data_IF_512743443415
#
_entry.id   IF_512743443415
#
_cell.length_a   1.000
_cell.length_b   1.000
_cell.length_c   1.000
_cell.angle_alpha   90.00
_cell.angle_beta   90.00
_cell.angle_gamma   90.00
#
_symmetry.space_group_name_H-M   'P 1'
#
loop_
_entity.id
_entity.type
_entity.pdbx_description
1 polymer ?
#
# COMPACT_ATOMS: atom_id res chain seq x y z
N UNK A 1 9.73 -26.13 57.53
CA UNK A 1 8.95 -25.63 56.26
C UNK A 1 9.17 -26.58 54.97
N UNK A 2 8.60 -27.31 54.51
CA UNK A 2 7.99 -27.74 53.42
C UNK A 2 8.20 -27.08 51.97
N UNK A 3 9.06 -27.07 51.07
CA UNK A 3 8.39 -26.12 50.03
C UNK A 3 7.17 -26.72 49.54
N UNK A 4 6.61 -26.01 48.46
CA UNK A 4 5.22 -26.91 47.42
C UNK A 4 5.97 -27.36 46.43
N UNK A 5 5.76 -28.04 46.49
CA UNK A 5 5.88 -29.28 45.33
C UNK A 5 5.25 -28.71 44.32
N UNK A 6 5.71 -27.83 43.23
CA UNK A 6 4.94 -27.48 42.13
C UNK A 6 4.76 -28.95 41.17
N UNK A 7 4.07 -29.03 41.03
CA UNK A 7 3.33 -30.45 40.36
C UNK A 7 4.44 -29.88 38.82
N UNK A 8 5.53 -29.90 38.16
CA UNK A 8 5.38 -31.02 37.09
C UNK A 8 5.14 -31.40 36.54
N UNK A 9 3.96 -31.16 36.00
CA UNK A 9 3.41 -32.20 34.78
C UNK A 9 4.01 -32.73 33.64
N UNK A 10 4.13 -34.24 34.04
CA UNK A 10 4.49 -34.92 33.07
C UNK A 10 3.69 -35.19 31.55
N UNK A 11 3.78 -35.15 30.78
CA UNK A 11 3.43 -34.96 29.97
C UNK A 11 2.14 -34.02 28.98
N UNK A 12 2.62 -33.34 28.25
CA UNK A 12 1.78 -32.14 27.49
C UNK A 12 1.21 -32.86 26.32
N UNK A 13 1.58 -34.58 26.34
CA UNK A 13 0.83 -34.88 25.16
C UNK A 13 -0.41 -36.05 25.55
N UNK A 14 -0.91 -35.77 26.99
CA UNK A 14 -2.17 -36.42 27.13
C UNK A 14 -3.41 -35.57 26.48
N UNK A 15 -3.71 -34.53 26.34
CA UNK A 15 -4.25 -33.99 25.13
C UNK A 15 -3.76 -34.13 24.01
N UNK A 16 -3.43 -35.01 23.28
CA UNK A 16 -2.74 -35.32 22.17
C UNK A 16 -2.95 -34.72 21.17
N UNK A 17 -2.13 -34.42 20.01
CA UNK A 17 -2.44 -33.79 19.02
C UNK A 17 -3.36 -33.96 18.01
N UNK A 18 -4.23 -32.62 18.71
CA UNK A 18 -5.81 -32.76 18.17
C UNK A 18 -5.37 -32.28 16.68
N UNK A 19 -5.61 -33.10 15.67
CA UNK A 19 -5.29 -32.69 14.68
C UNK A 19 -5.50 -31.13 13.77
N UNK A 20 -6.12 -30.76 14.94
CA UNK A 20 -7.24 -29.20 14.83
C UNK A 20 -6.00 -27.79 15.18
N UNK A 21 -5.18 -28.53 15.71
CA UNK A 21 -3.77 -27.42 16.22
C UNK A 21 -3.08 -27.47 14.88
N UNK A 22 -2.91 -28.58 14.15
CA UNK A 22 -1.90 -28.15 13.03
C UNK A 22 -2.76 -27.43 11.57
N UNK A 23 -3.61 -28.00 11.63
CA UNK A 23 -5.03 -27.37 10.52
C UNK A 23 -5.41 -25.36 10.77
N UNK A 24 -5.37 -25.60 12.29
CA UNK A 24 -5.71 -24.12 12.58
C UNK A 24 -3.97 -23.09 12.34
N UNK A 25 -3.14 -23.83 12.65
CA UNK A 25 -1.48 -22.86 12.23
C UNK A 25 -1.73 -23.22 11.03
N UNK A 26 -2.13 -23.72 10.32
CA UNK A 26 -1.75 -23.84 8.31
C UNK A 26 -2.79 -22.82 8.05
N UNK A 27 -4.19 -22.79 8.59
CA UNK A 27 -4.84 -21.82 7.95
C UNK A 27 -4.69 -20.51 8.35
N UNK A 28 -4.06 -20.53 9.32
CA UNK A 28 -3.56 -18.76 9.58
C UNK A 28 -2.58 -18.53 9.16
N UNK A 29 -1.77 -19.43 8.70
CA UNK A 29 -0.61 -19.60 7.97
C UNK A 29 -1.11 -18.16 6.09
N UNK A 30 -2.26 -19.69 5.89
CA UNK A 30 -2.64 -19.26 4.58
C UNK A 30 -3.16 -17.23 4.92
N UNK A 31 -4.49 -17.43 5.59
CA UNK A 31 -4.88 -16.06 5.83
C UNK A 31 -3.41 -14.92 6.19
N UNK A 32 -2.48 -15.24 6.95
CA UNK A 32 -1.39 -13.99 6.75
C UNK A 32 -0.76 -13.84 5.50
N UNK A 33 -0.81 -14.95 4.92
CA UNK A 33 0.14 -14.76 3.64
C UNK A 33 -0.53 -13.57 2.66
N UNK A 34 -1.64 -14.10 2.49
CA UNK A 34 -2.69 -13.57 1.52
C UNK A 34 -3.10 -11.95 2.05
N UNK A 35 -2.94 -12.03 3.20
CA UNK A 35 -3.32 -10.65 4.13
C UNK A 35 -2.06 -9.62 3.98
N UNK A 36 -0.59 -10.05 3.91
CA UNK A 36 0.38 -9.30 3.55
C UNK A 36 0.59 -9.36 2.35
N UNK A 37 0.35 -10.58 1.41
CA UNK A 37 0.29 -9.93 -0.50
C UNK A 37 -0.37 -8.88 -0.60
N UNK A 38 -2.03 -8.64 -0.32
CA UNK A 38 -2.92 -7.53 0.07
C UNK A 38 -2.29 -6.51 -0.19
N UNK A 39 -1.33 -6.64 1.72
CA UNK A 39 -0.73 -5.29 1.85
C UNK A 39 0.39 -4.86 1.19
N UNK A 40 1.06 -5.47 0.67
CA UNK A 40 1.97 -5.33 -0.39
C UNK A 40 1.39 -4.58 -1.47
N UNK A 41 0.66 -5.49 -1.80
CA UNK A 41 -0.33 -4.78 -3.10
C UNK A 41 -0.65 -3.27 -3.00
N UNK A 42 -1.44 -2.96 -2.04
CA UNK A 42 -1.63 -1.39 -1.63
C UNK A 42 -0.65 -0.41 -1.25
N UNK A 43 0.55 -1.10 -0.96
CA UNK A 43 1.41 -0.17 0.01
C UNK A 43 2.00 -0.02 -1.95
N UNK A 44 2.37 -1.08 -2.96
CA UNK A 44 2.63 -0.83 -3.85
C UNK A 44 2.15 0.39 -4.81
N UNK A 45 0.64 -0.04 -5.43
CA UNK A 45 0.00 0.94 -6.11
C UNK A 45 -0.56 2.26 -4.72
N UNK A 46 -0.21 2.38 -3.63
CA UNK A 46 -0.21 3.97 -3.23
C UNK A 46 0.70 4.49 -3.65
N UNK A 47 2.36 4.19 -3.80
CA UNK A 47 3.06 4.91 -3.72
C UNK A 47 3.24 5.10 -5.28
N UNK A 48 3.25 4.44 -6.59
CA UNK A 48 2.96 4.97 -7.69
C UNK A 48 1.75 5.43 -7.46
N UNK A 49 0.47 5.57 -6.97
CA UNK A 49 -0.28 7.05 -7.23
C UNK A 49 -0.07 8.30 -7.07
N UNK A 50 0.74 8.45 -5.40
CA UNK A 50 1.69 9.64 -4.92
C UNK A 50 2.79 9.85 -6.09
N UNK A 51 3.46 8.80 -6.31
CA UNK A 51 4.28 9.66 -7.19
C UNK A 51 4.01 10.11 -8.75
N UNK A 52 2.80 9.67 -9.16
CA UNK A 52 2.42 10.33 -10.32
C UNK A 52 1.54 11.08 -10.23
N UNK A 53 0.76 11.29 -8.75
CA UNK A 53 0.12 12.77 -8.18
C UNK A 53 1.54 13.89 -8.35
N UNK A 54 2.35 13.66 -8.06
CA UNK A 54 3.49 14.25 -7.85
C UNK A 54 4.39 14.50 -9.27
N UNK A 55 3.82 14.39 -10.28
CA UNK A 55 4.62 14.75 -11.50
C UNK A 55 3.16 14.81 -12.59
N UNK A 56 1.88 14.97 -12.32
CA UNK A 56 1.23 15.10 -13.08
C UNK A 56 0.29 16.32 -12.65
N UNK A 57 0.24 16.56 -10.83
CA UNK A 57 -0.12 17.41 -10.23
C UNK A 57 0.33 19.09 -10.63
N UNK A 58 1.85 18.76 -10.89
CA UNK A 58 3.09 20.00 -10.69
C UNK A 58 3.24 20.13 -11.71
N UNK A 59 3.08 20.01 -13.06
CA UNK A 59 3.79 20.32 -14.32
C UNK A 59 2.40 21.17 -14.86
N UNK A 60 2.45 22.15 -15.12
CA UNK A 60 1.60 23.06 -16.07
C UNK A 60 2.33 23.17 -17.07
N UNK A 61 1.93 23.26 -18.69
CA UNK A 61 2.50 23.99 -19.67
C UNK A 61 1.75 25.32 -20.32
N UNK A 62 2.24 25.80 -20.48
CA UNK A 62 1.66 27.16 -21.24
C UNK A 62 2.60 26.98 -22.73
N UNK A 63 1.15 26.99 -23.83
CA UNK A 63 1.44 26.77 -25.07
C UNK A 63 1.13 27.82 -26.15
N UNK A 64 2.52 28.99 -26.22
CA UNK A 64 2.12 30.04 -27.02
C UNK A 64 2.15 29.94 -28.52
N UNK A 65 0.73 30.11 -29.13
CA UNK A 65 0.57 29.90 -30.19
C UNK A 65 0.17 31.17 -31.21
N UNK A 66 1.53 31.41 -32.04
CA UNK A 66 1.55 32.87 -32.63
C UNK A 66 2.16 32.91 -33.82
N UNK A 67 1.59 33.39 -35.08
CA UNK A 67 2.42 32.83 -36.65
C UNK A 67 3.52 33.77 -36.69
N UNK A 68 3.60 34.73 -36.10
CA UNK A 68 4.52 35.60 -36.40
C UNK A 68 6.14 35.37 -35.45
N UNK A 69 6.97 34.89 -35.79
CA UNK A 69 8.33 34.05 -34.51
C UNK A 69 8.48 35.42 -33.83
N UNK A 70 8.96 36.68 -34.34
CA UNK A 70 9.28 38.02 -33.37
C UNK A 70 8.24 38.60 -32.18
N UNK A 71 6.83 38.45 -32.43
CA UNK A 71 6.02 38.22 -31.52
C UNK A 71 6.00 37.34 -30.93
N UNK A 72 6.06 35.96 -30.85
CA UNK A 72 6.24 34.51 -30.19
C UNK A 72 7.12 34.83 -28.79
N UNK A 73 8.46 34.98 -29.69
CA UNK A 73 9.64 34.97 -28.88
C UNK A 73 9.41 36.10 -27.52
N UNK A 74 8.94 37.37 -28.32
CA UNK A 74 8.30 38.42 -27.18
C UNK A 74 7.67 38.04 -25.71
N UNK A 75 6.70 37.73 -26.15
CA UNK A 75 5.27 36.75 -25.63
C UNK A 75 6.42 35.70 -24.69
N UNK A 76 6.94 34.67 -25.30
CA UNK A 76 7.55 33.76 -24.31
C UNK A 76 8.70 34.27 -23.63
N UNK A 77 9.52 35.48 -24.06
CA UNK A 77 10.50 36.05 -22.55
C UNK A 77 9.45 36.71 -21.96
N UNK A 78 8.12 37.78 -22.06
CA UNK A 78 7.85 38.23 -20.95
C UNK A 78 6.72 36.86 -20.08
N UNK A 79 6.45 36.07 -20.41
CA UNK A 79 5.43 35.03 -19.98
C UNK A 79 6.35 34.52 -18.83
N UNK A 80 7.81 34.13 -19.24
CA UNK A 80 9.03 33.93 -18.29
C UNK A 80 9.55 34.18 -17.38
N UNK A 81 9.18 35.89 -17.85
CA UNK A 81 9.42 36.49 -16.40
C UNK A 81 8.52 37.03 -15.28
N UNK A 82 7.29 36.99 -16.30
CA UNK A 82 5.81 36.65 -15.12
C UNK A 82 5.88 35.49 -14.46
N UNK A 83 6.02 34.32 -14.70
CA UNK A 83 6.41 32.59 -14.10
C UNK A 83 7.22 32.90 -13.09
N UNK A 84 8.58 33.66 -13.15
CA UNK A 84 9.49 34.00 -12.05
C UNK A 84 9.23 34.52 -11.20
N UNK A 85 8.31 35.98 -11.08
CA UNK A 85 8.02 36.35 -10.04
C UNK A 85 7.14 35.56 -9.11
N UNK A 86 6.17 35.03 -9.43
CA UNK A 86 4.98 34.29 -8.93
C UNK A 86 5.48 33.71 -7.90
N UNK A 87 4.86 33.96 -6.27
CA UNK A 87 5.54 33.29 -5.83
C UNK A 87 4.88 31.68 -5.57
N UNK A 88 3.80 31.45 -6.20
CA UNK A 88 3.31 29.64 -6.14
C UNK A 88 3.98 29.33 -7.43
N UNK A 89 5.41 29.80 -7.91
CA UNK A 89 5.82 28.86 -9.24
C UNK A 89 7.50 28.54 -8.30
N UNK A 90 7.76 27.50 -8.66
CA UNK A 90 9.27 27.27 -8.24
C UNK A 90 10.17 26.58 -9.15
N UNK A 91 9.58 26.10 -10.47
CA UNK A 91 10.66 26.02 -11.29
C UNK A 91 9.76 27.21 -12.56
N UNK A 92 10.35 27.30 -13.80
CA UNK A 92 10.12 27.45 -15.03
C UNK A 92 11.19 27.26 -16.17
N UNK A 93 10.43 26.92 -17.28
CA UNK A 93 11.60 26.15 -17.90
C UNK A 93 10.98 26.75 -19.86
N UNK A 94 11.51 27.03 -20.13
CA UNK A 94 11.11 27.81 -21.47
C UNK A 94 11.93 26.68 -22.79
N UNK A 95 10.97 25.98 -23.51
CA UNK A 95 11.85 25.05 -23.92
C UNK A 95 12.37 25.82 -25.34
N UNK A 96 13.71 25.92 -25.76
CA UNK A 96 14.02 25.92 -26.91
C UNK A 96 13.65 26.04 -28.38
N UNK A 97 13.77 26.64 -29.38
CA UNK A 97 13.58 25.64 -30.44
C UNK A 97 14.24 23.98 -31.17
N UNK A 98 15.92 23.90 -30.67
CA UNK A 98 16.09 22.77 -30.54
C UNK A 98 15.46 21.95 -30.03
N UNK A 99 15.38 21.84 -28.58
CA UNK A 99 14.72 21.28 -27.59
C UNK A 99 13.68 20.74 -28.05
N UNK A 100 12.76 20.84 -28.53
CA UNK A 100 11.89 20.84 -29.36
C UNK A 100 11.54 20.00 -30.53
N UNK A 101 12.54 20.68 -31.18
CA UNK A 101 13.46 19.63 -32.59
C UNK A 101 13.17 18.25 -32.18
N UNK A 102 14.29 18.15 -31.33
CA UNK A 102 15.16 16.98 -30.96
C UNK A 102 13.86 16.04 -29.76
N UNK A 103 12.41 16.52 -29.68
CA UNK A 103 11.49 15.53 -29.24
C UNK A 103 10.69 15.01 -29.91
N UNK A 104 10.21 16.25 -31.48
CA UNK A 104 9.78 15.84 -32.45
C UNK A 104 10.59 14.66 -33.12
N UNK A 105 12.06 14.25 -33.62
CA UNK A 105 12.84 13.87 -34.43
C UNK A 105 12.66 12.52 -34.63
N UNK A 106 11.87 11.75 -33.47
CA UNK A 106 11.71 9.96 -32.89
C UNK A 106 10.19 9.82 -33.76
N UNK A 107 9.72 10.80 -33.88
CA UNK A 107 8.37 10.64 -34.90
C UNK A 107 8.45 11.30 -36.36
N UNK A 108 8.82 12.23 -36.37
CA UNK A 108 9.02 12.76 -37.59
C UNK A 108 9.84 12.32 -38.60
N UNK A 109 11.09 11.29 -37.94
CA UNK A 109 12.62 11.42 -38.83
C UNK A 109 13.22 12.56 -39.16
N UNK A 110 14.74 12.23 -40.11
CA UNK A 110 15.63 13.37 -39.74
C UNK A 110 15.00 14.04 -40.98
N UNK A 111 13.98 13.88 -42.09
CA UNK A 111 13.73 14.71 -43.15
C UNK A 111 12.26 15.76 -43.15
N UNK A 112 12.37 15.95 -41.62
CA UNK A 112 11.27 16.60 -41.33
C UNK A 112 11.43 18.29 -41.46
N UNK A 113 11.42 18.53 -43.23
CA UNK A 113 11.80 20.19 -43.28
C UNK A 113 11.16 21.09 -42.30
N UNK A 114 12.17 22.00 -41.99
CA UNK A 114 11.89 22.90 -40.81
C UNK A 114 10.62 24.38 -41.15
N UNK A 115 9.44 23.61 -41.95
CA UNK A 115 8.89 24.58 -42.58
C UNK A 115 7.01 24.23 -41.49
N UNK A 116 7.65 23.67 -40.42
CA UNK A 116 6.04 23.64 -39.52
C UNK A 116 6.63 24.77 -38.36
N UNK A 117 5.50 25.48 -38.37
CA UNK A 117 6.07 26.98 -37.33
C UNK A 117 5.20 25.96 -35.83
N UNK A 118 6.48 25.57 -35.45
CA UNK A 118 6.75 24.88 -33.97
C UNK A 118 5.88 25.91 -32.69
N UNK A 119 4.81 25.57 -32.22
CA UNK A 119 4.65 26.43 -31.26
C UNK A 119 5.81 27.09 -29.78
N UNK A 120 6.02 27.71 -29.38
CA UNK A 120 6.48 28.38 -27.86
C UNK A 120 6.23 27.26 -26.90
N UNK A 121 6.82 26.79 -26.44
CA UNK A 121 6.27 25.83 -25.14
C UNK A 121 7.37 26.18 -23.97
N UNK A 122 6.54 26.35 -22.76
CA UNK A 122 6.85 27.18 -21.49
C UNK A 122 6.33 26.32 -20.42
N UNK A 123 7.24 25.14 -20.10
CA UNK A 123 7.09 24.41 -18.87
C UNK A 123 7.31 24.97 -17.20
N UNK A 124 6.06 24.89 -16.77
CA UNK A 124 6.60 25.83 -15.39
C UNK A 124 5.73 25.06 -14.03
N UNK A 125 6.19 24.57 -13.10
CA UNK A 125 5.79 23.63 -11.77
C UNK A 125 5.37 24.59 -10.63
N UNK A 126 4.24 24.49 -10.08
CA UNK A 126 3.62 25.05 -9.22
C UNK A 126 3.83 24.70 -7.83
N UNK A 127 3.54 25.22 -6.78
CA UNK A 127 3.49 24.61 -5.58
C UNK A 127 2.17 23.90 -5.03
N UNK A 128 2.06 23.24 -4.45
CA UNK A 128 1.04 22.21 -3.80
C UNK A 128 -0.39 23.06 -3.39
N UNK A 129 -0.16 24.33 -3.44
CA UNK A 129 -1.38 25.62 -2.75
C UNK A 129 -0.78 26.32 -3.99
N UNK A 130 -0.77 26.88 -5.30
CA UNK A 130 -0.78 27.44 -6.10
C UNK A 130 -2.31 27.40 -6.63
N UNK A 131 -3.18 28.66 -6.82
CA UNK A 131 -3.96 28.20 -7.30
C UNK A 131 -4.05 28.81 -9.11
N UNK A 132 -4.04 27.88 -9.83
CA UNK A 132 -4.06 27.50 -10.80
C UNK A 132 -4.93 28.52 -11.93
N UNK A 133 -6.02 29.18 -11.20
CA UNK A 133 -7.10 29.72 -12.12
C UNK A 133 -6.49 31.66 -12.28
N UNK A 134 -5.80 31.81 -11.13
CA UNK A 134 -5.17 32.96 -10.97
C UNK A 134 -3.92 33.16 -11.51
N UNK A 135 -3.09 31.87 -11.84
CA UNK A 135 -1.79 32.25 -12.84
C UNK A 135 -2.45 32.04 -13.98
N UNK A 136 -3.27 31.26 -14.76
CA UNK A 136 -4.54 31.17 -15.98
C UNK A 136 -4.71 32.87 -16.53
N UNK A 137 -4.88 33.51 -15.45
CA UNK A 137 -5.65 34.97 -15.33
C UNK A 137 -4.66 35.84 -15.83
N UNK A 138 -3.65 35.84 -14.98
CA UNK A 138 -2.12 36.64 -14.62
C UNK A 138 -1.53 36.65 -15.83
N UNK A 139 -1.60 35.28 -17.14
CA UNK A 139 -0.48 34.81 -18.06
C UNK A 139 -1.26 35.42 -19.28
N UNK A 140 -2.81 35.39 -19.35
CA UNK A 140 -3.14 35.50 -20.58
C UNK A 140 -3.41 37.09 -20.77
N UNK A 141 -3.39 38.20 -19.33
CA UNK A 141 -3.28 39.46 -19.69
C UNK A 141 -2.04 39.89 -20.26
N UNK A 142 -0.65 38.53 -20.33
CA UNK A 142 0.53 39.57 -20.75
C UNK A 142 0.50 39.04 -21.97
N UNK A 143 0.29 37.82 -22.46
CA UNK A 143 0.32 36.61 -23.57
C UNK A 143 -1.01 36.63 -24.05
N UNK A 144 -1.65 37.28 -25.12
CA UNK A 144 -3.55 36.83 -25.32
C UNK A 144 -3.11 35.73 -25.92
N UNK A 145 -2.48 35.45 -26.88
CA UNK A 145 -2.01 34.15 -27.66
C UNK A 145 -1.84 32.88 -27.04
N UNK A 146 -1.60 32.90 -25.64
CA UNK A 146 -1.07 31.91 -25.02
C UNK A 146 -2.19 30.85 -24.26
N UNK A 147 -2.72 29.90 -24.67
CA UNK A 147 -3.25 28.68 -24.33
C UNK A 147 -2.52 27.96 -22.77
N UNK A 148 -3.14 28.05 -21.72
CA UNK A 148 -2.74 27.23 -21.12
C UNK A 148 -3.29 25.46 -21.41
N UNK A 149 -2.97 24.69 -21.83
CA UNK A 149 -2.57 23.77 -21.62
C UNK A 149 -2.76 22.59 -20.09
N UNK A 150 -4.01 22.55 -19.62
CA UNK A 150 -3.96 21.92 -18.17
C UNK A 150 -4.16 20.75 -18.61
N UNK A 151 -2.70 19.74 -19.25
CA UNK A 151 -2.85 18.60 -18.86
C UNK A 151 -2.99 17.42 -17.72
N UNK A 152 -3.00 18.14 -16.62
CA UNK A 152 -3.45 17.75 -15.07
C UNK A 152 -4.90 17.24 -15.16
N UNK A 153 -5.87 17.72 -16.31
CA UNK A 153 -7.86 17.38 -16.22
C UNK A 153 -7.70 16.04 -16.52
N UNK A 154 -7.11 15.60 -17.58
CA UNK A 154 -7.04 13.99 -18.00
C UNK A 154 -6.63 13.29 -17.47
N UNK A 155 -5.58 13.38 -16.40
CA UNK A 155 -5.18 12.74 -15.46
C UNK A 155 -5.99 12.62 -14.00
N UNK A 156 -6.72 13.07 -13.74
CA UNK A 156 -7.69 13.59 -12.58
C UNK A 156 -8.12 12.40 -12.59
N UNK A 157 -8.67 11.58 -13.52
CA UNK A 157 -9.49 10.26 -13.63
C UNK A 157 -8.74 9.32 -13.13
N UNK A 158 -7.43 9.19 -13.89
CA UNK A 158 -6.73 7.84 -13.79
C UNK A 158 -6.27 8.02 -12.06
N UNK A 159 -5.78 9.21 -11.51
CA UNK A 159 -5.42 9.67 -10.26
C UNK A 159 -6.95 9.11 -9.50
N UNK A 160 -7.83 9.30 -9.57
CA UNK A 160 -9.12 9.29 -8.80
C UNK A 160 -9.47 7.46 -8.82
N UNK A 161 -8.87 7.13 -9.82
CA UNK A 161 -8.97 5.61 -9.94
C UNK A 161 -8.47 4.93 -9.32
N UNK A 162 -7.02 5.51 -9.15
CA UNK A 162 -5.98 4.75 -8.21
C UNK A 162 -6.08 4.53 -6.65
N UNK A 163 -6.84 5.80 -6.57
CA UNK A 163 -7.60 6.16 -5.12
C UNK A 163 -8.01 4.83 -4.76
N UNK A 164 -9.34 5.46 -5.85
CA UNK A 164 -10.39 3.99 -5.53
C UNK A 164 -9.99 2.73 -5.53
N UNK A 165 -8.85 2.46 -6.15
CA UNK A 165 -8.43 0.91 -6.03
C UNK A 165 -7.59 0.78 -4.87
N UNK A 166 -6.94 1.89 -3.91
CA UNK A 166 -6.14 1.59 -2.90
C UNK A 166 -7.53 1.78 -1.79
N UNK A 167 -8.29 2.75 -1.81
CA UNK A 167 -9.93 2.35 -0.85
C UNK A 167 -10.50 0.48 -0.96
N UNK A 168 -10.78 0.07 -2.04
CA UNK A 168 -10.66 -1.18 -2.05
C UNK A 168 -10.04 -2.18 -1.72
N UNK A 169 -8.53 -2.20 -2.12
CA UNK A 169 -7.59 -2.95 -1.03
C UNK A 169 -7.64 -2.89 -0.07
N UNK A 170 -7.65 -1.81 0.79
CA UNK A 170 -8.01 -1.49 2.29
C UNK A 170 -9.59 -2.23 2.46
N UNK A 171 -10.01 -2.02 1.76
CA UNK A 171 -11.54 -3.08 2.39
C UNK A 171 -11.07 -4.83 2.42
N UNK A 172 -10.52 -4.99 1.24
CA UNK A 172 -10.11 -6.23 0.82
C UNK A 172 -9.50 -6.99 2.47
N UNK A 173 -7.96 -6.33 3.04
CA UNK A 173 -7.63 -6.64 3.83
C UNK A 173 -8.28 -6.54 5.08
N UNK A 174 -8.92 -5.72 5.57
CA UNK A 174 -10.02 -5.69 6.69
C UNK A 174 -11.08 -6.51 6.66
N UNK A 175 -11.81 -7.50 5.04
CA UNK A 175 -12.38 -8.64 5.18
C UNK A 175 -11.45 -9.74 5.55
N UNK A 176 -10.32 -9.88 5.36
CA UNK A 176 -9.64 -11.09 4.91
C UNK A 176 -9.30 -10.96 7.02
N UNK A 177 -9.08 -9.68 7.73
CA UNK A 177 -9.09 -9.57 8.93
C UNK A 177 -10.38 -10.53 9.78
N UNK A 178 -11.71 -10.05 9.41
CA UNK A 178 -12.58 -10.10 9.71
C UNK A 178 -12.83 -11.88 9.55
N UNK A 179 -12.85 -12.37 8.57
CA UNK A 179 -12.48 -13.79 8.41
C UNK A 179 -11.76 -14.62 8.97
N UNK A 180 -10.49 -14.21 9.40
CA UNK A 180 -9.42 -14.69 10.24
C UNK A 180 -9.61 -14.65 11.36
N UNK A 181 -10.85 -13.81 12.18
CA UNK A 181 -11.13 -13.90 13.61
C UNK A 181 -12.17 -14.76 13.45
N UNK A 182 -13.36 -15.00 12.45
CA UNK A 182 -14.34 -15.76 12.80
C UNK A 182 -13.62 -16.98 12.56
N UNK A 183 -12.66 -17.63 11.66
CA UNK A 183 -11.91 -18.55 11.42
C UNK A 183 -11.51 -19.45 12.87
N UNK A 184 -10.53 -18.45 13.58
CA UNK A 184 -10.11 -18.88 15.07
C UNK A 184 -11.08 -18.52 15.78
N UNK A 185 -12.21 -18.15 15.96
CA UNK A 185 -13.51 -18.33 17.15
C UNK A 185 -14.45 -19.34 16.60
N UNK A 186 -14.53 -19.93 14.80
CA UNK A 186 -15.01 -21.29 14.67
C UNK A 186 -14.16 -22.38 15.20
N UNK A 187 -12.93 -22.28 15.06
CA UNK A 187 -12.14 -23.49 15.57
C UNK A 187 -11.46 -23.47 17.19
N UNK A 188 -11.66 -22.71 17.79
CA UNK A 188 -11.66 -22.42 19.28
C UNK A 188 -13.16 -23.16 19.82
N UNK A 189 -14.05 -22.91 19.33
CA UNK A 189 -15.28 -22.99 19.67
C UNK A 189 -15.57 -24.91 19.67
N UNK A 190 -14.67 -25.07 18.31
CA UNK A 190 -15.43 -26.59 17.67
C UNK A 190 -14.61 -27.36 19.10
N UNK A 191 -12.57 -27.00 19.29
CA UNK A 191 -12.20 -27.86 20.56
C UNK A 191 -12.56 -27.50 21.46
N UNK A 192 -13.08 -26.54 21.65
CA UNK A 192 -13.88 -26.62 23.15
C UNK A 192 -14.79 -27.45 23.23
N UNK A 193 -15.63 -27.65 22.24
CA UNK A 193 -17.08 -28.65 22.50
C UNK A 193 -16.67 -29.90 22.29
N UNK A 194 -15.31 -30.51 21.34
CA UNK A 194 -14.50 -31.47 21.40
C UNK A 194 -14.34 -32.25 22.66
N UNK A 195 -13.79 -31.27 23.88
CA UNK A 195 -13.42 -31.46 25.14
C UNK A 195 -14.37 -31.42 26.07
N UNK A 196 -14.84 -31.32 25.83
CA UNK A 196 -16.64 -31.36 27.50
C UNK A 196 -16.21 -32.12 28.36
N UNK A 197 -16.64 -33.53 27.86
CA UNK A 197 -16.46 -34.43 28.64
C UNK A 197 -15.09 -34.84 29.53
N UNK A 198 -14.28 -34.42 28.75
CA UNK A 198 -12.87 -34.70 29.56
C UNK A 198 -12.78 -33.31 30.61
N UNK A 199 -13.25 -32.09 30.21
CA UNK A 199 -13.35 -30.93 31.49
C UNK A 199 -13.93 -31.10 32.28
N UNK A 200 -15.31 -31.93 31.93
CA UNK A 200 -16.25 -32.26 32.77
C UNK A 200 -14.98 -33.59 34.05
N UNK A 201 -14.69 -34.30 34.15
CA UNK A 201 -13.95 -35.30 34.78
C UNK A 201 -12.29 -34.58 35.79
N UNK A 202 -12.33 -33.40 34.82
CA UNK A 202 -11.29 -32.59 35.40
C UNK A 202 -11.79 -31.45 36.21
N UNK A 203 -13.00 -31.16 36.30
CA UNK A 203 -13.37 -30.04 37.50
C UNK A 203 -14.26 -31.22 38.53
N UNK A 204 -14.28 -32.14 38.38
CA UNK A 204 -14.65 -33.14 39.12
C UNK A 204 -13.55 -33.17 40.43
N UNK A 205 -12.26 -33.31 40.10
CA UNK A 205 -10.64 -33.23 40.75
C UNK A 205 -10.26 -31.95 41.10
N UNK A 206 -11.30 -30.88 41.08
CA UNK A 206 -10.69 -29.36 41.60
C UNK A 206 -9.78 -28.66 40.76
N UNK A 207 -9.61 -28.98 39.29
CA UNK A 207 -9.03 -28.07 38.62
C UNK A 207 -9.73 -26.72 38.39
N UNK A 208 -8.82 -25.54 38.46
CA UNK A 208 -9.43 -23.77 38.65
C UNK A 208 -9.77 -23.57 37.05
N UNK A 209 -10.89 -23.04 36.80
CA UNK A 209 -11.28 -23.01 35.40
C UNK A 209 -10.18 -21.94 35.12
N UNK A 210 -9.43 -21.00 35.52
CA UNK A 210 -8.44 -19.79 35.25
C UNK A 210 -7.76 -20.38 34.50
N UNK A 211 -7.10 -22.24 34.92
CA UNK A 211 -5.78 -22.48 34.46
C UNK A 211 -6.22 -23.25 33.23
N UNK A 212 -7.40 -23.65 33.42
CA UNK A 212 -7.85 -24.16 31.62
C UNK A 212 -7.98 -23.15 30.64
N UNK A 213 -8.14 -21.78 30.96
CA UNK A 213 -8.33 -20.60 29.88
C UNK A 213 -6.77 -20.13 29.69
N UNK A 214 -6.02 -20.24 30.06
CA UNK A 214 -4.47 -19.99 30.27
C UNK A 214 -3.70 -21.01 29.64
N UNK A 215 -4.22 -22.36 29.17
CA UNK A 215 -3.64 -23.22 28.31
C UNK A 215 -3.96 -23.41 27.29
N UNK A 216 -5.41 -22.99 26.82
CA UNK A 216 -5.94 -23.00 25.64
C UNK A 216 -5.16 -21.77 25.29
N UNK A 217 -4.88 -20.55 25.73
CA UNK A 217 -4.24 -19.39 25.68
C UNK A 217 -2.86 -19.51 24.86
N UNK A 218 -1.91 -20.34 25.46
CA UNK A 218 -0.68 -20.83 25.01
C UNK A 218 -0.97 -21.47 23.88
N UNK A 219 -1.95 -22.66 23.74
CA UNK A 219 -1.89 -23.50 22.55
C UNK A 219 -2.39 -22.69 21.50
N UNK A 220 -3.30 -21.79 21.22
CA UNK A 220 -3.97 -21.07 19.99
C UNK A 220 -2.89 -20.22 19.51
N UNK A 221 -2.38 -19.55 20.70
CA UNK A 221 -0.80 -18.18 20.95
C UNK A 221 -0.02 -19.09 19.89
N UNK A 222 0.53 -19.68 20.12
CA UNK A 222 1.27 -20.40 19.35
C UNK A 222 1.25 -20.98 17.78
N UNK A 223 0.12 -21.87 18.21
CA UNK A 223 -0.33 -21.82 16.63
C UNK A 223 -0.90 -20.97 15.71
N UNK A 224 -0.99 -19.63 16.13
CA UNK A 224 -0.88 -18.72 15.52
C UNK A 224 0.26 -17.78 15.34
N UNK A 225 1.29 -17.93 16.20
CA UNK A 225 2.16 -17.23 16.06
C UNK A 225 2.96 -18.01 15.24
N UNK A 226 3.40 -19.34 15.15
CA UNK A 226 4.39 -20.64 13.86
C UNK A 226 3.34 -20.05 12.88
N UNK A 227 2.06 -19.98 12.58
CA UNK A 227 1.16 -19.62 10.93
C UNK A 227 1.97 -18.23 10.83
N UNK A 228 1.61 -17.30 11.40
CA UNK A 228 2.06 -15.98 10.68
C UNK A 228 3.10 -16.05 10.45
N UNK A 229 4.43 -16.56 11.24
CA UNK A 229 5.76 -16.36 10.69
C UNK A 229 5.91 -17.06 9.45
N UNK A 230 4.95 -18.23 9.16
CA UNK A 230 5.51 -18.65 7.87
C UNK A 230 4.59 -18.42 6.70
N UNK A 231 3.66 -17.24 7.09
CA UNK A 231 2.73 -17.07 6.03
C UNK A 231 3.52 -15.59 5.66
N UNK A 232 3.94 -14.93 6.51
CA UNK A 232 5.05 -13.65 6.48
C UNK A 232 5.98 -14.04 5.32
N UNK A 233 6.50 -15.51 5.61
CA UNK A 233 8.04 -15.96 5.20
C UNK A 233 7.45 -16.10 3.53
N UNK A 234 6.21 -16.89 3.26
CA UNK A 234 5.82 -16.75 2.31
C UNK A 234 5.88 -15.65 1.22
N UNK A 235 4.70 -14.41 1.88
CA UNK A 235 4.50 -13.48 1.37
C UNK A 235 5.67 -12.38 0.72
N UNK A 236 6.95 -12.39 1.99
CA UNK A 236 8.36 -12.20 1.41
C UNK A 236 9.25 -12.86 0.21
N UNK A 237 9.13 -14.27 -0.25
CA UNK A 237 9.42 -14.87 -1.06
C UNK A 237 9.03 -14.41 -2.24
N UNK A 238 7.14 -14.70 -2.21
CA UNK A 238 6.54 -13.89 -2.99
C UNK A 238 6.55 -12.80 -4.12
N UNK A 239 7.03 -11.90 -3.25
CA UNK A 239 7.63 -10.30 -2.90
C UNK A 239 8.72 -10.45 -3.93
N UNK A 240 9.63 -10.80 -3.40
CA UNK A 240 11.26 -11.01 -4.31
C UNK A 240 10.63 -11.59 -5.38
N UNK A 241 9.90 -12.64 -5.61
CA UNK A 241 10.12 -13.10 -7.23
C UNK A 241 9.72 -12.73 -8.29
N UNK A 242 8.33 -12.06 -7.11
CA UNK A 242 7.74 -10.53 -8.10
C UNK A 242 8.11 -9.45 -8.76
N UNK A 243 9.18 -8.89 -7.69
CA UNK A 243 10.26 -8.10 -8.14
C UNK A 243 11.27 -8.57 -9.36
N UNK A 244 11.74 -9.85 -9.13
CA UNK A 244 12.88 -10.47 -10.19
C UNK A 244 12.06 -10.70 -11.40
N UNK A 245 10.34 -11.10 -11.57
CA UNK A 245 10.06 -10.75 -13.15
C UNK A 245 10.00 -9.70 -12.91
N UNK A 246 9.06 -8.74 -12.49
CA UNK A 246 9.29 -7.22 -12.98
C UNK A 246 10.78 -6.80 -13.42
N UNK A 247 12.35 -7.05 -12.95
CA UNK A 247 13.31 -6.65 -13.41
C UNK A 247 13.50 -7.32 -14.48
N UNK A 248 13.04 -8.67 -14.86
CA UNK A 248 13.27 -9.07 -16.12
C UNK A 248 12.69 -8.54 -17.49
N UNK A 249 11.20 -7.80 -17.05
CA UNK A 249 11.14 -6.87 -18.16
C UNK A 249 11.59 -5.97 -19.31
N UNK A 250 11.79 -5.20 -20.11
CA UNK A 250 12.69 -4.77 -21.26
C UNK A 250 11.61 -3.09 -21.07
N UNK A 251 11.45 -3.11 -19.94
CA UNK A 251 10.96 -1.52 -19.63
C UNK A 251 11.64 -0.75 -19.11
N UNK A 252 12.25 0.42 -19.62
CA UNK A 252 12.58 1.73 -18.13
C UNK A 252 11.95 2.03 -17.87
N UNK A 253 10.76 2.09 -17.43
CA UNK A 253 9.79 2.50 -16.69
C UNK A 253 9.72 2.32 -15.20
N UNK A 254 9.93 1.13 -14.95
CA UNK A 254 9.99 0.52 -13.12
C UNK A 254 11.37 0.64 -13.17
N UNK A 255 12.45 0.88 -13.76
CA UNK A 255 13.82 0.79 -13.11
C UNK A 255 13.88 2.21 -11.85
N UNK A 256 13.38 1.85 -10.62
CA UNK A 256 13.38 2.94 -9.83
C UNK A 256 14.73 2.65 -8.64
N UNK A 257 16.30 2.84 -8.46
CA UNK A 257 17.20 2.89 -7.63
C UNK A 257 16.92 2.71 -6.55
N UNK A 258 15.96 3.28 -5.68
CA UNK A 258 15.18 3.46 -4.74
C UNK A 258 14.61 2.32 -3.60
N UNK A 259 15.05 1.15 -3.35
CA UNK A 259 14.67 0.58 -2.25
C UNK A 259 13.87 1.20 -1.55
N UNK A 260 12.92 1.34 -1.22
CA UNK A 260 11.71 2.03 -0.46
C UNK A 260 11.86 0.35 0.75
N UNK A 261 11.85 0.88 1.96
CA UNK A 261 11.91 -0.70 2.94
C UNK A 261 10.63 -0.16 3.50
N UNK A 262 10.02 0.67 3.15
CA UNK A 262 8.56 0.53 3.79
C UNK A 262 7.52 -0.47 4.04
N UNK A 263 7.58 -1.14 2.77
CA UNK A 263 6.85 -2.24 2.30
C UNK A 263 7.45 -3.32 3.57
N UNK A 264 8.24 -3.56 3.48
CA UNK A 264 9.40 -4.67 4.45
C UNK A 264 8.93 -3.97 5.59
N UNK A 265 9.14 -3.21 6.54
CA UNK A 265 8.82 -2.45 7.54
C UNK A 265 7.05 -2.79 8.22
N UNK A 266 6.29 -2.79 7.12
CA UNK A 266 4.55 -3.74 7.20
C UNK A 266 4.87 -4.64 7.35
N UNK A 267 5.37 -5.64 6.52
CA UNK A 267 4.79 -6.73 6.44
C UNK A 267 5.81 -7.60 7.89
N UNK A 268 7.04 -7.01 8.48
CA UNK A 268 7.76 -7.55 9.37
C UNK A 268 6.16 -7.06 10.77
N UNK A 269 5.68 -5.93 11.01
CA UNK A 269 4.54 -5.66 11.87
C UNK A 269 3.58 -6.85 11.70
N UNK A 270 3.09 -6.89 10.84
CA UNK A 270 1.99 -8.56 10.27
C UNK A 270 1.65 -9.33 11.16
N UNK A 271 2.83 -9.93 11.14
CA UNK A 271 2.86 -11.21 12.11
C UNK A 271 2.47 -10.94 13.95
N UNK A 272 3.14 -9.80 13.72
CA UNK A 272 2.93 -9.05 15.37
C UNK A 272 1.41 -9.00 15.85
N UNK A 273 0.56 -8.17 14.63
CA UNK A 273 -0.33 -7.86 14.99
C UNK A 273 -1.70 -9.08 14.64
N UNK A 274 -1.05 -9.96 14.03
CA UNK A 274 -2.23 -11.49 14.26
C UNK A 274 -2.58 -12.20 14.49
N UNK A 275 -0.78 -11.90 15.75
CA UNK A 275 -0.72 -12.75 17.18
C UNK A 275 -1.77 -11.95 17.91
N UNK A 276 -0.86 -10.85 17.86
CA UNK A 276 -2.40 -9.52 19.26
C UNK A 276 -3.51 -10.36 18.79
N UNK A 277 -4.35 -10.36 17.89
CA UNK A 277 -5.69 -10.72 17.56
C UNK A 277 -6.11 -11.81 17.74
N UNK A 278 -5.21 -13.03 17.22
CA UNK A 278 -5.46 -14.02 17.51
C UNK A 278 -5.45 -14.69 19.58
N UNK A 279 -4.75 -14.07 19.80
CA UNK A 279 -4.63 -14.25 21.49
C UNK A 279 -5.91 -13.75 22.22
N UNK A 280 -6.60 -12.40 21.42
CA UNK A 280 -7.33 -11.13 22.27
C UNK A 280 -8.65 -12.31 22.07
N UNK A 281 -8.57 -12.59 20.28
CA UNK A 281 -9.86 -13.48 20.00
C UNK A 281 -10.44 -14.87 20.98
N UNK A 282 -9.09 -15.69 21.02
CA UNK A 282 -9.32 -16.89 21.98
C UNK A 282 -9.36 -16.26 23.64
N UNK A 283 -8.92 -15.07 23.74
CA UNK A 283 -9.31 -14.62 25.57
C UNK A 283 -10.72 -14.65 25.40
N UNK A 284 -10.91 -13.60 24.50
CA UNK A 284 -12.68 -13.08 24.64
C UNK A 284 -13.49 -14.22 24.84
N UNK A 285 -13.40 -15.45 23.79
CA UNK A 285 -14.22 -16.73 23.48
C UNK A 285 -13.99 -17.74 24.79
N UNK A 286 -13.19 -17.51 25.75
CA UNK A 286 -12.79 -18.41 26.72
C UNK A 286 -13.73 -17.62 27.67
N UNK A 287 -13.15 -16.54 27.72
CA UNK A 287 -14.35 -16.17 29.12
C UNK A 287 -15.82 -16.21 28.87
N UNK A 288 -16.43 -15.73 27.61
CA UNK A 288 -17.54 -15.50 27.46
C UNK A 288 -18.10 -17.07 27.71
N UNK A 289 -17.52 -18.18 27.30
CA UNK A 289 -17.79 -19.57 27.36
C UNK A 289 -17.75 -19.94 28.89
N UNK A 290 -17.02 -19.32 30.07
CA UNK A 290 -17.28 -19.76 31.30
C UNK A 290 -18.18 -18.73 32.06
N UNK A 291 -18.58 -17.87 31.75
CA UNK A 291 -19.24 -16.74 32.25
C UNK A 291 -20.88 -17.03 31.97
N UNK A 292 -21.05 -18.10 31.17
CA UNK A 292 -22.42 -18.92 30.61
C UNK A 292 -22.73 -19.96 31.55
N UNK A 293 -22.16 -20.40 32.26
CA UNK A 293 -22.60 -21.45 33.23
C UNK A 293 -22.03 -21.37 34.79
#
# INVERSE_FOLDING_TARGET
MKKPQLFTFPDQNLLGEAPLSKTLSWLVALMVALMALALLFAVAVHQRAVFLHGQLADRLTVQIIEADPASRDRQKDTAVAILQTLPSVKSVHALSQQELEKLVEPWLGPDAESEITLPALVDFTILPHGNRQLIAEKIHRVAPSASLDDHGSSGAALLAFLDLVTGLLWGVIFSIAIATIAIIALAVRSAVNSCQDKIILLSLLGAERSRIAGLFRYKTGYAVLKGSIVGSGIAVLSAILCIRLLVALPTPILHSDNINFLPLFFIAFLPMVAVIIGVMTAHIIVLRMVEKK
#
